data_IF_244289781479
#
_entry.id   IF_244289781479
#
_cell.length_a   1.000
_cell.length_b   1.000
_cell.length_c   1.000
_cell.angle_alpha   90.00
_cell.angle_beta   90.00
_cell.angle_gamma   90.00
#
_symmetry.space_group_name_H-M   'P 1'
#
loop_
_entity.id
_entity.type
_entity.pdbx_description
1 polymer ?
#
# COMPACT_ATOMS: atom_id res chain seq x y z
N UNK A 1 6.46 -8.99 8.44
CA UNK A 1 6.52 -7.40 8.75
C UNK A 1 6.79 -6.53 7.27
N UNK A 2 5.68 -5.94 6.99
CA UNK A 2 6.09 -4.63 6.01
C UNK A 2 5.89 -3.15 7.29
N UNK A 3 7.41 -2.30 6.90
CA UNK A 3 7.02 -1.50 7.69
C UNK A 3 7.44 -0.35 6.34
N UNK A 4 6.42 0.94 6.42
CA UNK A 4 6.52 2.07 5.42
C UNK A 4 7.26 3.39 6.22
N UNK A 5 8.00 3.95 5.81
CA UNK A 5 8.40 5.17 6.52
C UNK A 5 8.03 6.06 5.47
N UNK A 6 7.61 7.65 6.47
CA UNK A 6 6.95 8.33 5.54
C UNK A 6 6.91 9.84 5.37
N UNK A 7 7.46 11.09 4.92
CA UNK A 7 7.54 12.23 5.41
C UNK A 7 5.97 12.73 5.66
N UNK A 8 5.61 12.95 6.76
CA UNK A 8 4.47 13.50 7.57
C UNK A 8 4.22 14.57 7.19
N UNK A 9 5.18 15.65 6.76
CA UNK A 9 4.65 17.02 6.60
C UNK A 9 4.21 17.09 4.97
N UNK A 10 4.36 15.68 3.96
CA UNK A 10 4.01 15.76 2.70
C UNK A 10 2.38 15.09 2.52
N UNK A 11 2.71 14.01 3.44
CA UNK A 11 1.42 12.46 2.88
C UNK A 11 0.78 12.44 4.44
N UNK A 12 -0.33 12.45 4.53
CA UNK A 12 -1.36 12.20 5.85
C UNK A 12 -1.31 10.72 5.81
N UNK A 13 -1.12 10.43 7.58
CA UNK A 13 -0.86 9.11 7.64
C UNK A 13 -2.04 8.13 7.15
N UNK A 14 -3.09 8.89 7.01
CA UNK A 14 -4.19 7.77 6.19
C UNK A 14 -3.84 7.55 4.76
N UNK A 15 -3.45 8.46 4.01
CA UNK A 15 -3.18 8.07 2.83
C UNK A 15 -1.79 6.78 2.83
N UNK A 16 -0.55 7.13 3.58
CA UNK A 16 0.14 5.84 4.36
C UNK A 16 -0.24 4.81 4.32
N UNK A 17 -1.24 4.61 5.23
CA UNK A 17 -1.80 3.46 5.71
C UNK A 17 -2.15 2.86 4.23
N UNK A 18 -3.36 3.28 4.18
CA UNK A 18 -3.97 3.17 2.41
C UNK A 18 -3.36 2.61 1.62
N UNK A 19 -2.03 3.06 1.16
CA UNK A 19 -0.92 2.66 0.43
C UNK A 19 -0.40 1.33 0.57
N UNK A 20 0.34 1.40 2.21
CA UNK A 20 0.42 0.45 2.84
C UNK A 20 -0.22 -1.06 2.17
N UNK A 21 -1.58 -0.88 2.76
CA UNK A 21 -2.39 -1.93 3.00
C UNK A 21 -2.74 -2.55 1.44
N UNK A 22 -2.77 -1.44 0.43
CA UNK A 22 -2.93 -1.76 -0.91
C UNK A 22 -1.40 -2.55 -1.11
N UNK A 23 -0.27 -2.72 -0.74
CA UNK A 23 0.89 -3.52 -1.00
C UNK A 23 0.42 -4.49 -0.78
N UNK A 24 0.25 -4.44 0.58
CA UNK A 24 0.11 -5.86 1.37
C UNK A 24 -1.28 -6.50 0.64
N UNK A 25 -2.36 -6.48 0.38
CA UNK A 25 -2.99 -7.20 -0.35
C UNK A 25 -2.93 -7.24 -1.38
N UNK A 26 -1.96 -6.80 -2.17
CA UNK A 26 -1.38 -7.13 -3.70
C UNK A 26 -0.64 -8.11 -3.62
N UNK A 27 0.39 -8.48 -2.61
CA UNK A 27 1.34 -9.61 -2.50
C UNK A 27 0.42 -10.60 -1.59
N UNK A 28 -0.38 -10.59 -1.10
CA UNK A 28 -1.72 -11.25 -0.73
C UNK A 28 -2.49 -12.16 -1.93
N UNK A 29 -2.46 -11.49 -2.90
CA UNK A 29 -3.14 -11.75 -4.07
C UNK A 29 -3.15 -10.93 -5.58
N UNK A 30 -1.80 -11.52 -6.20
CA UNK A 30 -0.90 -11.08 -6.79
C UNK A 30 -1.59 -11.44 -8.63
N UNK A 31 -2.90 -12.46 -8.61
CA UNK A 31 -3.43 -12.59 -9.62
C UNK A 31 -4.43 -10.71 -9.51
N UNK A 32 -4.70 -10.09 -9.16
CA UNK A 32 -5.06 -8.80 -9.18
C UNK A 32 -4.34 -7.96 -9.60
N UNK A 33 -2.77 -7.57 -9.52
CA UNK A 33 -2.38 -7.34 -10.64
C UNK A 33 -2.35 -7.65 -11.96
N UNK A 34 -2.31 -8.92 -12.47
CA UNK A 34 -2.59 -9.66 -13.59
C UNK A 34 -4.00 -8.99 -14.30
N UNK A 35 -5.33 -8.64 -13.82
CA UNK A 35 -6.35 -8.35 -14.53
C UNK A 35 -6.36 -7.07 -13.83
N UNK A 36 -5.53 -6.07 -14.36
CA UNK A 36 -5.87 -4.55 -14.46
C UNK A 36 -6.69 -4.54 -15.35
N UNK A 37 -8.27 -4.35 -15.02
CA UNK A 37 -9.22 -4.59 -15.81
C UNK A 37 -10.09 -3.92 -15.17
#
# INVERSE_FOLDING_TARGET
YLALTYDHRIIDGRDAVQFLDTIRRTLEEPSRLLLAI
#
